data_IF_246309495274
#
_entry.id   IF_246309495274
#
_cell.length_a   1.000
_cell.length_b   1.000
_cell.length_c   1.000
_cell.angle_alpha   90.00
_cell.angle_beta   90.00
_cell.angle_gamma   90.00
#
_symmetry.space_group_name_H-M   'P 1'
#
loop_
_entity.id
_entity.type
_entity.pdbx_description
1 polymer ?
#
# COMPACT_ATOMS: atom_id res chain seq x y z
N UNK A 1 -18.40 -13.61 1.77
CA UNK A 1 -17.64 -14.61 0.62
C UNK A 1 -16.18 -13.65 0.71
N UNK A 2 -14.95 -14.95 0.65
CA UNK A 2 -13.42 -14.31 0.63
C UNK A 2 -13.37 -15.20 -0.68
N UNK A 3 -12.70 -14.08 -1.53
CA UNK A 3 -11.31 -14.40 -2.64
C UNK A 3 -10.69 -15.68 -3.07
N UNK A 4 -9.92 -16.08 -1.43
CA UNK A 4 -9.47 -17.42 -1.27
C UNK A 4 -10.11 -18.35 -1.87
N UNK A 5 -11.57 -18.87 -1.51
CA UNK A 5 -12.47 -19.85 -2.00
C UNK A 5 -13.43 -19.83 -2.95
N UNK A 6 -12.63 -18.80 -4.10
CA UNK A 6 -13.41 -18.95 -5.50
C UNK A 6 -12.03 -20.18 -6.28
N UNK A 7 -13.14 -20.40 -7.07
CA UNK A 7 -12.39 -21.54 -8.15
C UNK A 7 -11.35 -19.89 -9.17
N UNK A 8 -10.80 -20.76 -9.84
CA UNK A 8 -9.60 -19.81 -10.95
C UNK A 8 -10.42 -18.96 -11.62
N UNK A 9 -11.78 -19.45 -12.17
CA UNK A 9 -12.39 -18.66 -13.19
C UNK A 9 -13.31 -17.49 -12.32
N UNK A 10 -13.81 -17.91 -11.62
CA UNK A 10 -14.76 -16.73 -10.82
C UNK A 10 -13.63 -15.85 -10.08
N UNK A 11 -12.03 -16.19 -10.01
CA UNK A 11 -11.12 -15.38 -9.26
C UNK A 11 -10.67 -13.82 -10.56
N UNK A 12 -10.79 -14.73 -11.71
CA UNK A 12 -9.70 -13.98 -12.71
C UNK A 12 -11.44 -13.19 -12.91
N UNK A 13 -12.15 -13.09 -12.98
CA UNK A 13 -13.78 -12.71 -13.34
C UNK A 13 -13.33 -11.16 -11.94
N UNK A 14 -13.25 -12.01 -11.11
CA UNK A 14 -13.24 -10.78 -9.82
C UNK A 14 -11.87 -9.79 -10.06
N UNK A 15 -10.91 -9.96 -10.48
CA UNK A 15 -9.62 -9.69 -10.63
C UNK A 15 -9.76 -8.55 -11.98
N UNK A 16 -10.57 -8.77 -13.00
CA UNK A 16 -10.94 -7.32 -14.15
C UNK A 16 -11.93 -6.23 -13.33
N UNK A 17 -11.98 -6.26 -12.05
CA UNK A 17 -12.42 -4.94 -11.55
C UNK A 17 -11.27 -3.94 -10.85
N UNK A 18 -10.30 -4.77 -11.30
CA UNK A 18 -8.97 -3.67 -10.81
C UNK A 18 -8.28 -3.47 -12.60
N UNK A 19 -9.04 -3.64 -13.42
CA UNK A 19 -8.45 -3.15 -14.75
C UNK A 19 -8.27 -1.57 -14.68
N UNK A 20 -6.78 -1.30 -15.08
CA UNK A 20 -6.17 0.30 -14.81
C UNK A 20 -5.79 0.60 -13.70
N UNK A 21 -5.74 -0.21 -12.90
CA UNK A 21 -5.19 -0.57 -11.29
C UNK A 21 -3.95 0.70 -11.37
N UNK A 22 -2.87 0.21 -11.98
CA UNK A 22 -1.31 0.98 -12.51
C UNK A 22 -1.73 2.92 -12.07
N UNK A 23 -2.78 3.28 -12.65
CA UNK A 23 -3.25 4.89 -13.52
C UNK A 23 -3.27 5.27 -11.42
N UNK A 24 -3.16 4.28 -10.29
CA UNK A 24 -3.19 4.68 -8.46
C UNK A 24 -1.35 4.94 -8.73
N UNK A 25 -0.56 4.44 -9.37
CA UNK A 25 0.70 4.89 -8.82
C UNK A 25 1.01 6.34 -8.87
N UNK A 26 0.17 7.04 -9.73
CA UNK A 26 0.29 8.81 -9.33
C UNK A 26 0.10 9.32 -7.77
N UNK A 27 -1.30 8.27 -7.32
CA UNK A 27 -1.66 9.01 -6.12
C UNK A 27 -0.47 8.38 -5.10
N UNK A 28 0.10 7.26 -5.19
CA UNK A 28 1.16 7.03 -4.72
C UNK A 28 2.74 7.72 -4.31
N UNK A 29 3.01 8.18 -5.59
CA UNK A 29 4.21 8.91 -5.88
C UNK A 29 3.38 10.68 -5.30
N UNK A 30 2.38 10.68 -5.20
CA UNK A 30 1.91 12.19 -4.36
C UNK A 30 1.67 11.79 -2.97
N UNK A 31 1.58 10.85 -2.31
CA UNK A 31 1.78 10.14 -1.29
C UNK A 31 3.70 10.73 -0.71
N UNK A 32 4.05 9.91 -1.18
CA UNK A 32 5.16 9.84 -1.01
C UNK A 32 6.25 11.49 -1.18
N UNK A 33 5.58 12.02 -2.29
CA UNK A 33 6.30 13.63 -2.24
C UNK A 33 5.75 14.59 -0.74
N UNK A 34 4.10 14.08 -0.78
CA UNK A 34 4.03 15.28 0.01
C UNK A 34 4.28 14.60 1.73
N UNK A 35 4.19 13.39 1.94
CA UNK A 35 4.93 13.03 2.95
C UNK A 35 6.14 13.11 3.54
N UNK A 36 7.12 13.65 2.73
CA UNK A 36 8.34 13.80 2.49
C UNK A 36 8.75 15.47 2.72
N UNK A 37 7.56 15.90 1.63
CA UNK A 37 7.72 17.78 2.25
C UNK A 37 7.00 18.19 3.78
N UNK A 38 6.50 17.59 4.18
CA UNK A 38 5.99 17.31 5.42
C UNK A 38 6.72 17.12 6.29
N UNK A 39 7.73 16.29 5.87
CA UNK A 39 8.62 15.83 7.06
C UNK A 39 9.95 17.00 7.14
N UNK A 40 9.85 17.68 6.16
CA UNK A 40 11.49 18.74 5.91
C UNK A 40 10.30 19.72 6.40
N UNK A 41 9.01 20.42 6.46
CA UNK A 41 8.17 21.40 6.86
C UNK A 41 8.20 21.56 8.23
N UNK A 42 8.12 20.14 9.28
CA UNK A 42 7.92 19.64 10.14
C UNK A 42 9.15 19.51 11.36
N UNK A 43 10.87 19.37 10.37
CA UNK A 43 11.84 19.01 11.33
C UNK A 43 12.28 19.10 12.37
N UNK A 44 11.81 20.17 12.89
CA UNK A 44 11.76 21.14 14.05
C UNK A 44 10.99 20.73 15.10
N UNK A 45 9.98 19.94 14.86
CA UNK A 45 8.57 20.30 15.86
C UNK A 45 8.92 18.58 16.58
N UNK A 46 9.87 18.31 16.53
CA UNK A 46 10.16 17.10 17.89
C UNK A 46 9.75 16.03 17.20
N UNK A 47 9.03 15.57 18.13
CA UNK A 47 8.01 14.35 18.09
C UNK A 47 6.77 13.90 17.07
N UNK A 48 6.26 15.28 16.23
CA UNK A 48 5.45 15.50 15.16
C UNK A 48 5.87 14.76 14.27
N UNK A 49 7.46 15.49 13.58
CA UNK A 49 8.39 15.17 12.57
C UNK A 49 8.74 13.53 12.74
N UNK A 50 8.80 12.73 14.04
CA UNK A 50 9.02 11.33 14.32
C UNK A 50 7.89 10.66 13.61
N UNK A 51 6.55 11.09 13.91
CA UNK A 51 5.36 10.49 13.07
C UNK A 51 5.23 11.17 11.77
N UNK A 52 5.65 11.96 11.61
CA UNK A 52 5.70 12.12 10.04
C UNK A 52 6.38 11.15 9.13
N UNK A 53 8.28 10.68 9.73
CA UNK A 53 9.25 10.37 8.90
C UNK A 53 8.83 8.49 9.26
N UNK A 54 8.01 8.22 10.29
CA UNK A 54 7.56 7.02 10.45
C UNK A 54 6.29 6.46 9.07
N UNK A 55 5.30 7.74 9.13
CA UNK A 55 4.31 7.08 8.11
C UNK A 55 5.38 7.33 6.69
N UNK A 56 6.56 8.02 6.31
CA UNK A 56 6.89 8.39 5.20
C UNK A 56 7.85 6.62 4.78
N UNK A 57 8.01 6.53 5.52
CA UNK A 57 8.61 4.96 5.85
C UNK A 57 7.42 4.14 5.30
N UNK A 58 6.72 3.79 6.27
CA UNK A 58 6.05 2.89 6.46
C UNK A 58 5.20 2.78 4.17
N UNK A 59 4.63 4.39 4.12
CA UNK A 59 4.91 4.08 2.53
C UNK A 59 5.76 3.50 2.07
N UNK A 60 7.01 3.67 2.37
CA UNK A 60 8.09 3.42 1.23
C UNK A 60 8.24 1.97 1.88
N UNK A 61 8.02 1.33 2.81
CA UNK A 61 7.79 -0.45 2.89
C UNK A 61 6.92 -1.02 1.84
N UNK A 62 5.39 -0.15 1.74
CA UNK A 62 4.46 -0.57 1.18
C UNK A 62 5.37 -0.74 -0.51
N UNK A 63 5.47 0.46 -1.14
CA UNK A 63 6.11 0.10 -1.92
C UNK A 63 7.44 -1.28 -1.84
N UNK A 64 7.72 -1.58 -1.42
CA UNK A 64 9.06 -2.60 -1.10
C UNK A 64 8.30 -4.09 -1.25
N UNK A 65 7.05 -4.02 -0.20
CA UNK A 65 6.14 -5.21 -0.40
C UNK A 65 5.51 -5.32 -1.90
N UNK A 66 5.04 -4.53 -2.33
CA UNK A 66 4.27 -4.30 -4.16
C UNK A 66 5.67 -4.85 -5.08
N UNK A 67 6.91 -4.05 -4.99
CA UNK A 67 7.78 -4.31 -5.92
C UNK A 67 8.23 -5.83 -5.72
N UNK A 68 8.32 -6.62 -4.40
CA UNK A 68 9.04 -7.64 -4.21
C UNK A 68 7.96 -8.96 -4.36
N UNK A 69 6.82 -8.77 -4.01
CA UNK A 69 5.23 -9.86 -3.92
C UNK A 69 4.58 -9.69 -4.42
N UNK A 70 4.18 -8.59 -4.97
CA UNK A 70 2.88 -8.08 -5.53
C UNK A 70 3.15 -7.63 -7.20
N UNK A 71 4.03 -7.52 -7.47
CA UNK A 71 4.20 -6.99 -8.70
C UNK A 71 4.75 -7.96 -9.54
N UNK A 72 5.81 -9.16 -9.54
CA UNK A 72 6.53 -10.62 -9.80
C UNK A 72 4.82 -11.50 -10.56
N UNK A 73 3.84 -11.35 -8.70
CA UNK A 73 2.90 -11.99 -9.28
C UNK A 73 1.98 -11.31 -10.58
N UNK A 74 1.99 -10.18 -10.32
CA UNK A 74 0.98 -9.41 -11.94
C UNK A 74 1.55 -9.44 -13.04
N UNK A 75 3.23 -9.86 -13.05
CA UNK A 75 4.00 -10.57 -14.08
C UNK A 75 3.01 -11.97 -14.55
N UNK A 76 3.74 -12.53 -13.33
CA UNK A 76 3.78 -14.02 -13.83
C UNK A 76 1.94 -14.63 -14.61
N UNK A 77 0.90 -13.48 -14.07
CA UNK A 77 -0.41 -13.63 -14.31
C UNK A 77 -0.71 -12.84 -15.66
N UNK A 78 0.09 -11.87 -16.22
CA UNK A 78 -0.31 -11.08 -16.88
C UNK A 78 -1.42 -10.38 -16.57
N UNK A 79 -1.19 -9.56 -14.81
CA UNK A 79 -2.26 -8.87 -14.48
C UNK A 79 -3.67 -9.46 -14.19
N UNK A 80 -3.58 -10.84 -13.62
CA UNK A 80 -4.76 -11.83 -13.91
C UNK A 80 -5.41 -11.70 -15.02
N UNK A 81 -4.67 -12.16 -16.09
CA UNK A 81 -5.58 -12.00 -17.56
C UNK A 81 -5.40 -13.57 -17.97
N UNK A 82 -4.28 -14.63 -17.48
CA UNK A 82 -4.20 -16.00 -17.53
C UNK A 82 -4.31 -16.35 -16.51
N UNK A 83 -4.22 -17.89 -15.98
CA UNK A 83 -4.51 -18.97 -14.69
C UNK A 83 -2.84 -19.69 -15.32
N UNK A 84 -1.81 -19.28 -14.55
CA UNK A 84 -1.05 -20.20 -14.58
C UNK A 84 -0.70 -21.87 -13.51
N UNK A 85 -0.24 -22.81 -14.06
CA UNK A 85 -0.60 -24.36 -13.22
C UNK A 85 -0.21 -24.08 -11.57
N UNK A 86 0.34 -22.91 -11.40
CA UNK A 86 0.80 -22.64 -9.88
C UNK A 86 0.56 -21.23 -9.21
N UNK A 87 -1.46 -21.03 -9.38
CA UNK A 87 -1.92 -19.96 -9.95
C UNK A 87 -2.50 -19.64 -8.17
N UNK A 88 -2.66 -20.76 -7.46
CA UNK A 88 -3.09 -20.76 -6.16
C UNK A 88 -2.08 -20.57 -4.85
N UNK A 89 -0.97 -21.08 -5.53
CA UNK A 89 0.10 -20.31 -4.25
C UNK A 89 0.52 -18.39 -5.30
N UNK A 90 0.68 -18.28 -6.24
CA UNK A 90 0.38 -16.87 -6.65
C UNK A 90 -0.45 -16.18 -6.19
N UNK A 91 -2.21 -16.77 -5.83
CA UNK A 91 -3.06 -16.11 -5.20
C UNK A 91 -2.76 -15.44 -3.93
N UNK A 92 -1.92 -16.34 -3.16
CA UNK A 92 -2.13 -16.46 -1.77
C UNK A 92 -1.08 -15.57 -1.73
N UNK A 93 0.04 -15.36 -2.15
CA UNK A 93 1.32 -14.68 -2.52
C UNK A 93 0.91 -13.13 -2.87
N UNK A 94 -0.39 -12.97 -3.75
CA UNK A 94 -1.08 -11.65 -4.18
C UNK A 94 -1.89 -10.97 -3.17
N UNK A 95 -3.01 -11.92 -2.43
CA UNK A 95 -4.02 -11.40 -1.25
C UNK A 95 -3.00 -10.70 -0.07
N UNK A 96 -1.94 -11.87 0.48
CA UNK A 96 -1.31 -11.69 1.65
C UNK A 96 -0.46 -10.60 1.39
N UNK A 97 0.26 -10.29 0.15
CA UNK A 97 1.14 -9.01 0.16
C UNK A 97 0.29 -7.57 0.23
N UNK A 98 -0.94 -7.90 -0.81
CA UNK A 98 -2.08 -6.61 -0.38
C UNK A 98 -2.75 -6.00 0.89
N UNK A 99 -2.27 -7.56 1.63
CA UNK A 99 -2.96 -7.15 3.33
C UNK A 99 -2.01 -6.65 3.82
N UNK A 100 -0.61 -7.25 4.05
CA UNK A 100 0.29 -6.30 4.15
C UNK A 100 0.62 -4.90 4.02
N UNK A 101 0.27 -4.40 2.73
CA UNK A 101 0.14 -3.45 2.07
C UNK A 101 -0.92 -2.58 2.94
N UNK A 102 -1.91 -2.96 3.03
CA UNK A 102 -3.21 -2.33 3.77
C UNK A 102 -2.96 -2.26 5.27
N UNK A 103 -2.24 -3.03 5.79
CA UNK A 103 -1.64 -2.34 7.33
C UNK A 103 -0.75 -1.53 7.21
N UNK A 104 0.10 -1.74 6.35
CA UNK A 104 1.28 -0.40 6.51
C UNK A 104 0.65 1.16 5.91
N UNK A 105 -0.05 0.80 5.19
CA UNK A 105 -0.88 2.25 4.82
C UNK A 105 -1.81 2.46 5.82
N UNK A 106 -2.83 1.96 6.47
CA UNK A 106 -3.64 2.40 7.54
C UNK A 106 -2.44 2.75 8.90
N UNK A 107 -0.96 1.97 9.12
CA UNK A 107 -0.39 2.29 10.31
C UNK A 107 0.38 4.36 9.58
N UNK A 108 0.26 4.15 8.13
CA UNK A 108 0.51 5.74 8.16
C UNK A 108 -0.25 6.72 8.19
N UNK A 109 -1.27 6.48 7.88
CA UNK A 109 -2.47 7.31 8.12
C UNK A 109 -2.25 7.93 9.44
N UNK A 110 -2.66 6.78 10.62
CA UNK A 110 -2.54 6.64 11.47
C UNK A 110 -1.37 7.56 12.01
N UNK A 111 -0.49 7.48 11.77
CA UNK A 111 0.91 8.27 12.34
C UNK A 111 0.47 10.02 11.83
N UNK A 112 0.02 10.13 10.29
CA UNK A 112 0.01 11.46 10.06
C UNK A 112 -1.46 12.04 11.33
N UNK A 113 -2.35 11.21 11.59
CA UNK A 113 -3.40 11.46 12.34
C UNK A 113 -2.83 12.15 13.69
N UNK A 114 -2.06 11.59 14.06
CA UNK A 114 -1.30 11.70 15.75
C UNK A 114 -0.05 12.79 15.69
N UNK A 115 0.16 12.62 14.44
CA UNK A 115 1.24 14.15 14.10
C UNK A 115 0.46 15.24 13.72
N UNK A 116 -0.62 15.35 13.32
CA UNK A 116 -1.36 16.71 13.54
C UNK A 116 -1.97 16.97 14.70
N UNK A 117 -2.55 15.98 15.62
CA UNK A 117 -3.13 16.38 16.85
C UNK A 117 -2.01 16.60 17.56
N UNK A 118 -0.98 16.14 17.29
CA UNK A 118 0.58 16.78 18.68
C UNK A 118 0.51 18.26 18.32
N UNK A 119 0.37 18.28 17.13
CA UNK A 119 0.59 20.21 16.23
C UNK A 119 -0.38 20.58 17.34
N UNK A 120 -1.62 20.56 16.92
CA UNK A 120 -2.58 20.98 17.56
C UNK A 120 -2.58 21.55 19.14
N UNK A 121 -2.06 20.36 19.86
CA UNK A 121 -2.36 20.37 21.05
C UNK A 121 -0.95 21.20 21.78
N UNK A 122 0.01 21.68 20.96
CA UNK A 122 1.17 22.69 21.44
C UNK A 122 0.63 23.98 20.37
N UNK A 123 0.07 24.44 19.88
CA UNK A 123 -0.85 25.60 19.36
C UNK A 123 -1.60 26.25 20.46
N UNK A 124 -2.70 25.65 21.28
CA UNK A 124 -3.62 25.40 22.03
C UNK A 124 -3.02 25.99 23.12
#
# INVERSE_FOLDING_TARGET
YSKLKLDGTSYLAAQRAYDGWSLFGIVVLGALLSSAALAVVLYRSGGAFGLVALAFIAIGATQFVFWSFTFPVNRATRNWSMLPDNWEMLRRQWEYSHAAAACLNALALLLLFLSALRLDARTA
#
